data_IF_431723237347
#
_entry.id   IF_431723237347
#
_cell.length_a   1.000
_cell.length_b   1.000
_cell.length_c   1.000
_cell.angle_alpha   90.00
_cell.angle_beta   90.00
_cell.angle_gamma   90.00
#
_symmetry.space_group_name_H-M   'P 1'
#
loop_
_entity.id
_entity.type
_entity.pdbx_description
1 polymer ?
#
# COMPACT_ATOMS: atom_id res chain seq x y z
N UNK A 1 52.64 12.91 17.62
CA UNK A 1 51.52 13.24 17.89
C UNK A 1 50.23 13.91 16.29
N UNK A 2 50.91 14.10 16.17
CA UNK A 2 50.31 14.78 14.46
C UNK A 2 49.04 13.49 13.98
N UNK A 3 50.32 12.26 13.75
CA UNK A 3 49.64 11.07 12.42
C UNK A 3 48.02 10.28 13.45
N UNK A 4 48.13 10.79 14.72
CA UNK A 4 47.27 9.97 15.50
C UNK A 4 45.84 11.06 15.70
N UNK A 5 46.13 12.17 15.13
CA UNK A 5 44.67 12.88 15.03
C UNK A 5 44.08 12.67 13.88
N UNK A 6 45.27 12.67 12.46
CA UNK A 6 44.74 12.74 11.17
C UNK A 6 44.09 11.22 10.66
N UNK A 7 43.99 10.38 11.70
CA UNK A 7 43.85 8.85 11.84
C UNK A 7 42.07 9.36 12.52
N UNK A 8 42.23 9.78 13.77
CA UNK A 8 40.61 9.86 14.50
C UNK A 8 39.64 10.74 13.49
N UNK A 9 40.32 11.42 12.33
CA UNK A 9 39.78 12.57 11.88
C UNK A 9 39.04 11.61 10.59
N UNK A 10 39.72 11.01 10.17
CA UNK A 10 39.02 9.53 8.66
C UNK A 10 38.18 8.71 9.24
N UNK A 11 38.77 8.54 10.18
CA UNK A 11 37.54 7.39 10.55
C UNK A 11 36.25 8.09 11.63
N UNK A 12 36.33 9.36 11.67
CA UNK A 12 35.10 10.42 11.70
C UNK A 12 34.17 10.26 10.75
N UNK A 13 34.97 10.47 9.09
CA UNK A 13 34.41 10.84 8.31
C UNK A 13 33.46 9.55 7.54
N UNK A 14 34.23 8.32 7.90
CA UNK A 14 33.69 7.09 7.33
C UNK A 14 32.49 6.80 8.03
N UNK A 15 32.31 7.02 9.66
CA UNK A 15 31.11 7.17 10.18
C UNK A 15 29.90 8.06 9.77
N UNK A 16 29.87 9.23 9.47
CA UNK A 16 29.43 10.71 8.72
C UNK A 16 28.74 10.20 7.83
N UNK A 17 28.79 9.50 6.64
CA UNK A 17 28.56 8.80 5.31
C UNK A 17 27.47 7.55 5.39
N UNK A 18 27.58 6.93 6.82
CA UNK A 18 26.93 6.25 6.99
C UNK A 18 25.65 6.41 7.81
N UNK A 19 25.52 7.49 8.18
CA UNK A 19 24.55 7.77 8.95
C UNK A 19 23.04 8.81 8.28
N UNK A 20 23.98 9.39 7.10
CA UNK A 20 23.18 10.05 5.76
C UNK A 20 23.05 9.30 5.27
N UNK A 21 23.04 7.79 5.11
CA UNK A 21 22.19 6.95 3.37
C UNK A 21 21.43 5.63 4.24
N UNK A 22 20.88 5.81 5.10
CA UNK A 22 19.62 4.96 5.44
C UNK A 22 19.86 3.46 4.99
N UNK A 23 21.24 2.68 5.31
CA UNK A 23 21.24 1.69 5.10
C UNK A 23 20.61 -0.04 5.68
N UNK A 24 19.30 -0.05 5.37
CA UNK A 24 18.69 -0.90 6.12
C UNK A 24 19.17 -2.50 5.43
N UNK A 25 19.40 -3.80 6.23
CA UNK A 25 19.89 -4.86 5.60
C UNK A 25 19.11 -5.80 6.34
N UNK A 26 18.57 -6.75 5.86
CA UNK A 26 18.57 -8.42 5.08
C UNK A 26 17.50 -9.20 4.22
N UNK A 27 17.81 -9.32 2.89
CA UNK A 27 17.67 -9.78 1.35
C UNK A 27 18.83 -10.29 0.55
N UNK A 28 19.20 -11.56 0.40
CA UNK A 28 20.46 -12.49 -0.15
C UNK A 28 21.47 -13.29 0.83
N UNK A 29 21.98 -14.45 1.06
CA UNK A 29 22.73 -14.92 2.17
C UNK A 29 23.69 -14.30 2.66
N UNK A 30 24.47 -12.97 1.81
CA UNK A 30 25.72 -12.23 2.14
C UNK A 30 25.06 -10.62 1.98
N UNK A 31 24.33 -10.51 1.49
CA UNK A 31 23.91 -8.88 1.33
C UNK A 31 23.07 -8.00 0.88
N UNK A 32 22.08 -7.24 0.72
CA UNK A 32 20.98 -7.17 1.22
C UNK A 32 20.74 -5.57 1.34
N UNK A 33 21.64 -4.54 1.63
CA UNK A 33 21.06 -3.20 2.00
C UNK A 33 19.79 -2.64 1.34
N UNK A 34 19.59 -1.61 1.52
CA UNK A 34 18.17 -0.70 0.60
C UNK A 34 17.23 -2.21 -0.15
N UNK A 35 17.19 -2.95 1.31
CA UNK A 35 16.44 -4.02 1.01
C UNK A 35 15.48 -4.48 1.58
N UNK A 36 14.75 -3.90 2.27
CA UNK A 36 13.44 -3.37 3.05
C UNK A 36 13.08 -2.43 3.29
N UNK A 37 12.49 -1.39 3.59
CA UNK A 37 12.09 -0.41 3.52
C UNK A 37 12.07 0.60 2.32
N UNK A 38 12.09 0.06 1.47
CA UNK A 38 11.69 0.82 -0.05
C UNK A 38 10.62 0.83 -0.92
N UNK A 39 9.61 0.19 -0.36
CA UNK A 39 7.75 0.14 -0.36
C UNK A 39 7.67 -0.52 -1.71
N UNK A 40 9.25 -2.02 -2.03
CA UNK A 40 8.82 -2.53 -3.27
C UNK A 40 8.86 -4.28 -2.75
N UNK A 41 8.62 -5.08 -2.61
CA UNK A 41 8.88 -6.81 -3.19
C UNK A 41 9.88 -7.16 -4.22
N UNK A 42 10.89 -6.85 -3.86
CA UNK A 42 11.50 -7.51 -5.23
C UNK A 42 12.67 -8.13 -4.65
N UNK A 43 13.32 -9.29 -5.87
CA UNK A 43 14.54 -9.92 -5.85
C UNK A 43 14.88 -11.35 -4.79
N UNK A 44 15.51 -10.89 -3.59
CA UNK A 44 15.35 -12.05 -2.96
C UNK A 44 14.45 -11.96 -1.38
N UNK A 45 13.22 -10.97 -1.57
CA UNK A 45 12.45 -10.16 -0.57
C UNK A 45 11.88 -11.24 -0.50
N UNK A 46 10.86 -11.63 0.52
CA UNK A 46 10.09 -12.86 0.87
C UNK A 46 9.40 -11.86 1.76
N UNK A 47 8.14 -12.42 2.34
CA UNK A 47 7.67 -11.91 3.71
C UNK A 47 8.55 -12.77 4.93
N UNK A 48 9.39 -13.42 4.61
CA UNK A 48 9.99 -14.35 6.36
C UNK A 48 11.48 -12.84 6.15
N UNK A 49 11.86 -12.58 5.34
CA UNK A 49 13.02 -11.98 5.92
C UNK A 49 12.88 -10.09 4.94
N UNK A 50 11.90 -9.67 4.93
CA UNK A 50 11.76 -8.15 4.94
C UNK A 50 9.80 -8.21 4.78
N UNK A 51 9.42 -7.98 6.04
CA UNK A 51 8.30 -7.88 6.43
C UNK A 51 7.96 -6.49 6.11
N UNK A 52 8.70 -5.60 6.01
CA UNK A 52 8.52 -4.35 5.88
C UNK A 52 7.82 -4.05 4.74
N UNK A 53 8.42 -4.62 3.30
CA UNK A 53 8.23 -4.36 1.80
C UNK A 53 6.75 -5.19 1.75
N UNK A 54 7.48 -7.05 2.22
CA UNK A 54 6.88 -7.99 1.47
C UNK A 54 5.34 -8.04 2.49
N UNK A 55 4.37 -8.50 1.58
CA UNK A 55 4.17 -9.35 0.14
C UNK A 55 4.59 -8.04 -1.08
N UNK A 56 4.27 -6.99 -0.63
CA UNK A 56 4.49 -5.92 -1.80
C UNK A 56 3.03 -5.41 -2.45
N UNK A 57 3.33 -4.98 -3.37
CA UNK A 57 2.08 -4.57 -4.45
C UNK A 57 1.86 -5.85 -5.35
N UNK A 58 0.63 -6.28 -4.99
CA UNK A 58 0.65 -7.75 -6.29
C UNK A 58 -0.87 -7.28 -7.23
N UNK A 59 -1.07 -5.95 -7.47
CA UNK A 59 -1.77 -5.88 -8.43
C UNK A 59 -1.31 -4.65 -9.20
N UNK A 60 -2.21 -4.39 -10.46
CA UNK A 60 -1.98 -2.77 -11.21
C UNK A 60 -2.43 -1.74 -10.70
N UNK A 61 -1.55 -0.50 -11.13
CA UNK A 61 -1.53 0.79 -10.46
C UNK A 61 -2.89 1.14 -10.76
N UNK A 62 -3.80 0.77 -11.44
CA UNK A 62 -5.19 1.68 -10.92
C UNK A 62 -6.16 0.99 -9.80
N UNK A 63 -5.00 -0.35 -9.20
CA UNK A 63 -5.81 -0.72 -7.99
C UNK A 63 -5.19 -0.23 -6.47
N UNK A 64 -4.35 1.27 -6.49
CA UNK A 64 -3.79 2.01 -5.72
C UNK A 64 -3.45 0.88 -4.49
N UNK A 65 -2.97 -0.48 -4.51
CA UNK A 65 -2.52 -0.88 -3.64
C UNK A 65 -2.05 -0.77 -2.40
N UNK A 66 -1.48 -0.34 -1.29
CA UNK A 66 -1.03 -0.17 -0.21
C UNK A 66 -1.17 -1.17 0.75
N UNK A 67 0.04 -1.95 1.07
CA UNK A 67 0.40 -3.46 1.38
C UNK A 67 0.35 -3.21 3.18
N UNK A 68 -0.12 -4.19 3.67
CA UNK A 68 0.12 -4.18 5.30
C UNK A 68 -1.06 -3.39 5.61
N UNK A 69 -2.26 -2.43 4.55
CA UNK A 69 -3.15 -1.51 5.15
C UNK A 69 -4.27 -1.79 5.09
N UNK A 70 -5.11 -1.71 5.94
CA UNK A 70 -6.73 -2.19 6.05
C UNK A 70 -7.38 -0.73 6.07
N UNK A 71 -7.44 -0.20 4.97
CA UNK A 71 -8.11 0.79 5.02
C UNK A 71 -9.64 0.90 4.82
N UNK A 72 -10.20 1.35 6.23
CA UNK A 72 -11.15 1.56 7.06
C UNK A 72 -12.28 2.14 6.32
N UNK A 73 -13.47 1.95 6.32
CA UNK A 73 -14.49 2.51 5.81
C UNK A 73 -16.11 1.92 5.98
N UNK A 74 -17.35 2.44 4.93
CA UNK A 74 -18.60 1.51 5.17
C UNK A 74 -18.48 0.76 4.37
N UNK A 75 -18.68 -0.70 4.71
CA UNK A 75 -18.48 -2.04 4.33
C UNK A 75 -19.19 -2.05 2.97
N UNK A 76 -19.43 -2.23 2.25
CA UNK A 76 -20.47 -2.56 1.10
C UNK A 76 -20.80 -3.96 0.69
N UNK A 77 -19.69 -4.64 0.92
CA UNK A 77 -19.29 -6.64 0.96
C UNK A 77 -18.44 -6.68 2.01
N UNK A 78 -19.00 -7.57 2.37
CA UNK A 78 -18.28 -8.29 3.58
C UNK A 78 -17.78 -9.56 3.84
N UNK A 79 -16.22 -9.38 3.81
CA UNK A 79 -15.38 -10.40 3.37
C UNK A 79 -15.07 -11.96 3.80
N UNK A 80 -16.22 -11.58 4.93
CA UNK A 80 -15.90 -13.30 5.68
C UNK A 80 -16.84 -14.21 4.51
N UNK A 81 -17.45 -13.63 3.91
CA UNK A 81 -18.28 -14.53 2.94
C UNK A 81 -18.06 -13.99 1.51
N UNK A 82 -16.58 -12.96 1.06
CA UNK A 82 -16.27 -12.99 -0.44
C UNK A 82 -15.61 -13.21 -0.24
N UNK A 83 -14.88 -14.54 -0.90
CA UNK A 83 -13.43 -14.52 -1.00
C UNK A 83 -13.30 -14.53 -2.41
N UNK A 84 -11.57 -14.68 -2.95
CA UNK A 84 -10.85 -14.24 -4.29
C UNK A 84 -10.05 -15.09 -3.89
N UNK A 85 -9.47 -15.26 -4.85
CA UNK A 85 -7.94 -15.97 -5.10
C UNK A 85 -6.71 -14.65 -5.08
N UNK A 86 -6.74 -13.71 -4.99
CA UNK A 86 -5.59 -12.75 -5.16
C UNK A 86 -6.43 -11.04 -5.03
N UNK A 87 -5.16 -10.57 -4.33
CA UNK A 87 -5.55 -9.20 -4.57
C UNK A 87 -6.07 -8.25 -5.78
N UNK A 88 -5.30 -8.89 -6.83
CA UNK A 88 -6.06 -8.32 -8.09
C UNK A 88 -7.44 -8.73 -8.59
N UNK A 89 -8.04 -9.86 -8.19
CA UNK A 89 -9.12 -10.09 -8.41
C UNK A 89 -10.02 -9.38 -7.49
N UNK A 90 -9.80 -9.12 -6.13
CA UNK A 90 -10.52 -8.59 -5.47
C UNK A 90 -10.38 -7.10 -6.16
N UNK A 91 -9.64 -6.66 -6.23
CA UNK A 91 -9.43 -5.27 -6.76
C UNK A 91 -10.47 -5.36 -8.18
N UNK A 92 -10.44 -5.83 -9.30
CA UNK A 92 -11.13 -6.24 -10.16
C UNK A 92 -12.68 -6.64 -10.04
N UNK A 93 -13.34 -7.08 -8.85
CA UNK A 93 -14.16 -7.37 -8.54
C UNK A 93 -14.93 -5.88 -7.81
N UNK A 94 -14.14 -5.26 -7.38
CA UNK A 94 -14.36 -3.97 -6.61
C UNK A 94 -14.63 -2.95 -7.64
N UNK A 95 -13.98 -2.54 -9.10
CA UNK A 95 -14.52 -1.98 -9.93
C UNK A 95 -15.47 -2.73 -11.13
N UNK A 96 -15.74 -3.97 -10.85
CA UNK A 96 -17.04 -4.45 -11.24
C UNK A 96 -18.22 -3.75 -10.13
N UNK A 97 -18.01 -3.75 -8.99
CA UNK A 97 -19.19 -3.71 -7.92
C UNK A 97 -19.71 -2.67 -8.24
N UNK A 98 -18.35 -1.32 -8.58
CA UNK A 98 -18.62 0.04 -8.69
C UNK A 98 -19.18 0.61 -9.82
N UNK A 99 -19.28 -0.04 -11.14
CA UNK A 99 -19.79 0.13 -12.70
C UNK A 99 -21.08 -1.10 -12.65
N UNK A 100 -21.60 -1.55 -11.40
CA UNK A 100 -22.86 -2.32 -11.48
C UNK A 100 -24.09 -0.87 -11.31
N UNK A 101 -24.85 -1.05 -12.12
CA UNK A 101 -26.15 -0.10 -12.02
C UNK A 101 -26.57 -0.24 -10.28
N UNK A 102 -27.36 -1.68 -9.90
CA UNK A 102 -27.19 -1.74 -8.35
C UNK A 102 -26.55 -0.88 -7.59
N UNK A 103 -25.81 -0.84 -7.76
CA UNK A 103 -24.48 -0.30 -6.77
C UNK A 103 -23.98 1.10 -7.11
N UNK A 104 -24.96 2.29 -7.61
CA UNK A 104 -24.44 3.70 -7.70
C UNK A 104 -24.74 4.49 -6.63
N UNK A 105 -25.40 4.42 -5.62
CA UNK A 105 -25.86 4.79 -4.50
C UNK A 105 -24.82 4.27 -3.86
N UNK A 106 -23.97 3.28 -3.64
CA UNK A 106 -23.34 2.81 -2.59
C UNK A 106 -21.83 1.77 -3.16
N UNK A 107 -21.17 2.48 -4.53
CA UNK A 107 -20.36 1.93 -5.51
C UNK A 107 -19.01 1.58 -4.43
N UNK A 108 -17.89 0.34 -5.02
CA UNK A 108 -16.78 0.18 -4.49
C UNK A 108 -16.17 1.74 -4.80
N UNK A 109 -15.29 2.13 -3.65
CA UNK A 109 -14.23 3.09 -3.59
C UNK A 109 -12.86 2.49 -3.04
N UNK A 110 -13.22 1.74 -2.23
CA UNK A 110 -11.77 0.83 -1.57
C UNK A 110 -11.78 -0.76 -1.31
N UNK A 111 -10.95 -1.25 -1.12
CA UNK A 111 -11.04 -2.50 -1.01
C UNK A 111 -9.87 -2.73 -0.38
N UNK A 112 -9.83 -4.20 0.81
CA UNK A 112 -8.55 -5.18 1.02
C UNK A 112 -8.84 -6.80 0.91
N UNK A 113 -8.02 -7.10 0.96
CA UNK A 113 -7.72 -8.43 0.46
C UNK A 113 -6.78 -9.37 1.94
N UNK A 114 -6.68 -10.48 2.77
CA UNK A 114 -6.24 -10.49 3.38
C UNK A 114 -5.34 -11.80 2.59
N UNK A 115 -3.86 -11.75 2.34
CA UNK A 115 -3.23 -12.86 1.80
C UNK A 115 -2.14 -13.20 2.32
N UNK A 116 -2.15 -13.84 4.01
CA UNK A 116 -1.78 -14.42 4.61
C UNK A 116 -3.08 -15.38 5.10
N UNK A 117 -2.70 -16.90 6.32
CA UNK A 117 -3.58 -17.38 6.36
C UNK A 117 -4.19 -16.83 7.40
N UNK A 118 -3.86 -15.89 8.67
CA UNK A 118 -4.63 -14.80 9.05
C UNK A 118 -3.97 -13.64 9.28
N UNK A 119 -5.08 -12.55 8.79
CA UNK A 119 -4.72 -11.25 9.11
C UNK A 119 -5.62 -10.59 10.19
N UNK A 120 -5.02 -9.52 10.30
CA UNK A 120 -5.10 -8.24 11.34
C UNK A 120 -6.24 -7.67 10.66
N UNK A 121 -7.29 -6.99 11.34
CA UNK A 121 -7.95 -5.57 11.07
C UNK A 121 -8.14 -4.96 12.03
N UNK A 122 -8.98 -3.54 11.40
CA UNK A 122 -9.45 -2.80 12.44
C UNK A 122 -10.68 -3.12 13.74
N UNK A 123 -11.21 -4.40 13.21
CA UNK A 123 -12.46 -4.93 13.91
C UNK A 123 -11.60 -5.65 15.23
N UNK A 124 -12.03 -5.27 15.89
CA UNK A 124 -11.80 -5.91 17.77
C UNK A 124 -11.95 -7.48 17.66
N UNK A 125 -11.10 -8.33 17.61
CA UNK A 125 -11.25 -9.45 18.06
C UNK A 125 -11.27 -10.91 16.89
N UNK A 126 -11.46 -10.09 15.71
CA UNK A 126 -11.85 -11.48 14.60
C UNK A 126 -10.66 -11.87 13.97
N UNK A 127 -10.07 -12.97 13.46
CA UNK A 127 -8.67 -13.37 13.06
C UNK A 127 -9.72 -13.07 11.38
N UNK A 128 -9.19 -12.17 10.00
CA UNK A 128 -9.33 -12.96 9.16
C UNK A 128 -8.46 -13.46 8.26
N UNK A 129 -9.40 -13.65 7.57
CA UNK A 129 -8.36 -15.35 6.41
C UNK A 129 -7.98 -15.62 5.95
N UNK A 130 -7.21 -15.99 4.52
CA UNK A 130 -6.59 -15.84 3.25
C UNK A 130 -7.75 -15.85 2.43
N UNK A 131 -7.57 -15.27 1.78
CA UNK A 131 -9.11 -14.63 0.22
C UNK A 131 -9.52 -13.96 0.90
N UNK A 132 -9.85 -13.67 2.15
CA UNK A 132 -11.54 -12.20 2.38
C UNK A 132 -10.87 -11.41 1.39
N UNK A 133 -12.16 -10.78 0.35
CA UNK A 133 -11.94 -9.64 0.03
C UNK A 133 -13.39 -8.81 0.37
N UNK A 134 -12.74 -7.64 1.04
CA UNK A 134 -13.75 -6.50 1.91
C UNK A 134 -13.86 -5.24 0.42
N UNK A 135 -15.02 -4.98 0.43
CA UNK A 135 -14.94 -3.54 0.02
C UNK A 135 -15.85 -2.46 0.70
N UNK A 136 -15.36 -0.91 0.42
CA UNK A 136 -15.34 -0.51 1.48
C UNK A 136 -16.10 0.98 0.65
N UNK A 137 -16.93 2.05 0.89
CA UNK A 137 -16.95 3.47 0.88
C UNK A 137 -16.30 4.25 1.46
N UNK A 138 -15.81 5.22 1.59
CA UNK A 138 -15.36 6.86 2.60
C UNK A 138 -16.68 7.00 3.48
N UNK A 139 -16.33 6.38 4.62
CA UNK A 139 -17.18 7.20 5.56
C UNK A 139 -17.70 8.55 5.45
N UNK A 140 -19.01 9.27 5.85
CA UNK A 140 -19.23 10.50 5.62
C UNK A 140 -18.28 11.20 6.06
N UNK A 141 -17.74 10.90 7.05
CA UNK A 141 -16.27 12.25 7.97
C UNK A 141 -14.99 12.01 6.71
N UNK A 142 -15.07 11.13 5.61
CA UNK A 142 -13.73 11.14 4.74
C UNK A 142 -13.89 12.06 3.21
N UNK A 143 -14.75 12.50 3.03
CA UNK A 143 -14.98 13.38 1.72
C UNK A 143 -15.91 12.91 0.79
N UNK A 144 -17.49 13.57 1.08
CA UNK A 144 -17.92 13.96 -0.21
C UNK A 144 -17.24 15.31 -1.22
N UNK A 145 -16.24 15.29 -1.59
CA UNK A 145 -15.67 16.36 -1.92
C UNK A 145 -14.91 15.86 -3.48
N UNK A 146 -14.61 14.91 -3.38
CA UNK A 146 -14.71 14.82 -5.06
C UNK A 146 -14.73 14.69 -6.29
N UNK A 147 -16.61 14.20 -6.08
CA UNK A 147 -17.57 14.21 -7.17
C UNK A 147 -17.92 15.84 -8.00
N UNK A 148 -18.07 16.84 -6.56
CA UNK A 148 -18.63 17.85 -6.94
C UNK A 148 -17.68 19.13 -8.09
N UNK A 149 -16.20 18.56 -7.68
CA UNK A 149 -14.48 19.25 -8.32
C UNK A 149 -14.77 18.96 -10.02
N UNK A 150 -14.75 17.91 -10.19
CA UNK A 150 -14.81 17.15 -11.54
C UNK A 150 -15.88 17.27 -12.78
N UNK A 151 -17.25 18.09 -12.77
CA UNK A 151 -17.65 18.60 -13.20
C UNK A 151 -18.11 19.70 -13.59
N UNK A 152 -16.95 20.69 -13.38
CA UNK A 152 -17.67 21.89 -13.82
C UNK A 152 -16.15 22.92 -14.57
N UNK A 153 -15.02 21.80 -14.83
CA UNK A 153 -14.12 22.28 -16.30
C UNK A 153 -13.85 21.53 -17.49
N UNK A 154 -15.47 21.42 -18.30
CA UNK A 154 -15.54 21.78 -19.80
C UNK A 154 -16.10 22.63 -20.28
N UNK A 155 -15.49 22.87 -21.20
CA UNK A 155 -15.81 24.22 -22.05
C UNK A 155 -16.08 25.81 -21.49
N UNK A 156 -14.69 26.17 -21.63
CA UNK A 156 -14.32 27.36 -22.49
C UNK A 156 -13.14 27.52 -22.89
N UNK A 157 -13.20 27.01 -24.05
CA UNK A 157 -12.60 28.26 -25.48
C UNK A 157 -13.17 29.47 -26.05
N UNK A 158 -12.41 30.45 -25.18
CA UNK A 158 -12.54 31.66 -25.68
C UNK A 158 -11.45 32.53 -25.84
N UNK A 159 -11.20 33.08 -26.68
CA UNK A 159 -10.41 34.68 -26.95
C UNK A 159 -9.31 34.90 -26.93
N UNK A 160 -8.13 34.63 -27.43
CA UNK A 160 -6.47 36.11 -27.63
C UNK A 160 -7.06 36.94 -26.79
N UNK A 161 -5.42 37.45 -26.66
CA UNK A 161 -5.18 38.37 -26.38
C UNK A 161 -3.59 38.27 -26.46
#
# INVERSE_FOLDING_TARGET
>A
MAAALVALCLIMQSFVEDVASGRTRACSARRRAHCCGDGRCEGPETTANCMADCPGITTTSVCNEEPHSDSGGSAVVFGINHKTSSAQECCDKCMDHAAHPRNQKRPCNSWVFCPLPICWGLDTGWNHTFGECWFALPTPSTHAARVLLAHLHSNVSACAG
#
